data_IF_656266439590
#
_entry.id   IF_656266439590
#
_cell.length_a   1.000
_cell.length_b   1.000
_cell.length_c   1.000
_cell.angle_alpha   90.00
_cell.angle_beta   90.00
_cell.angle_gamma   90.00
#
_symmetry.space_group_name_H-M   'P 1'
#
loop_
_entity.id
_entity.type
_entity.pdbx_description
1 polymer ?
#
# COMPACT_ATOMS: atom_id res chain seq x y z
N UNK A 1 -7.38 5.69 9.39
CA UNK A 1 -6.12 6.03 9.22
C UNK A 1 -6.16 6.39 8.06
N UNK A 2 -5.12 7.53 7.18
CA UNK A 2 -4.38 8.28 6.38
C UNK A 2 -3.50 7.51 5.49
N UNK A 3 -3.82 6.59 4.15
CA UNK A 3 -2.57 6.62 3.58
C UNK A 3 -2.21 7.05 1.81
N UNK A 4 -0.85 7.50 1.53
CA UNK A 4 -0.23 8.20 0.26
C UNK A 4 -0.60 6.76 -0.90
N UNK A 5 -0.71 6.97 -1.91
CA UNK A 5 -0.78 6.14 -3.10
C UNK A 5 0.45 5.78 -3.31
N UNK A 6 1.41 6.91 -2.97
CA UNK A 6 3.06 5.85 -3.05
C UNK A 6 3.34 4.34 -2.19
N UNK A 7 2.20 4.44 -0.84
CA UNK A 7 2.42 2.77 -0.56
C UNK A 7 1.65 2.18 -0.66
N UNK A 8 0.92 2.13 -1.86
CA UNK A 8 -0.26 1.05 -2.40
C UNK A 8 0.35 -0.11 -2.04
N UNK A 9 1.20 -0.98 -1.83
CA UNK A 9 1.23 -1.90 -0.99
C UNK A 9 1.04 -2.12 0.57
N UNK A 10 1.29 -1.64 1.07
CA UNK A 10 0.45 -1.20 2.32
C UNK A 10 -0.81 -0.94 2.22
N UNK A 11 -1.54 0.06 1.42
CA UNK A 11 -3.26 0.22 1.73
C UNK A 11 -3.52 -1.02 1.05
N UNK A 12 -2.74 -1.84 0.18
CA UNK A 12 -3.65 -3.04 -0.07
C UNK A 12 -3.60 -4.04 0.61
N UNK A 13 -2.12 -4.42 1.40
CA UNK A 13 -2.55 -5.20 2.39
C UNK A 13 -3.38 -4.49 3.90
N UNK A 14 -3.43 -3.49 3.81
CA UNK A 14 -4.73 -3.13 5.08
C UNK A 14 -6.12 -3.83 4.47
N UNK A 15 -6.71 -3.56 2.96
CA UNK A 15 -7.70 -3.70 2.61
C UNK A 15 -7.75 -5.23 2.92
N UNK A 16 -6.73 -5.97 2.48
CA UNK A 16 -6.83 -7.75 2.56
C UNK A 16 -6.84 -8.22 3.68
N UNK A 17 -6.05 -7.41 4.63
CA UNK A 17 -6.68 -7.88 6.23
C UNK A 17 -7.78 -7.37 6.89
N UNK A 18 -8.63 -6.95 6.19
CA UNK A 18 -10.02 -6.58 5.91
C UNK A 18 -10.67 -5.14 6.95
N UNK A 19 -9.84 -3.80 6.70
CA UNK A 19 -9.62 -2.80 6.88
C UNK A 19 -10.70 -2.18 5.87
N UNK A 20 -11.80 -1.43 6.43
CA UNK A 20 -12.37 -0.85 5.25
C UNK A 20 -11.87 0.75 4.86
N UNK A 21 -12.68 0.60 3.45
CA UNK A 21 -11.57 2.01 2.92
C UNK A 21 -12.59 2.95 2.92
N UNK A 22 -12.85 3.77 3.90
CA UNK A 22 -14.23 4.50 3.61
C UNK A 22 -14.68 5.59 2.44
N UNK A 23 -12.86 6.27 1.70
CA UNK A 23 -12.70 7.18 0.35
C UNK A 23 -11.93 7.07 0.25
N UNK A 24 -11.26 7.52 -0.96
CA UNK A 24 -10.65 7.76 -1.72
C UNK A 24 -10.46 9.13 -2.03
N UNK A 25 -9.39 10.37 -1.69
CA UNK A 25 -9.53 11.73 -1.77
C UNK A 25 -7.81 12.18 -2.08
N UNK A 26 -7.53 13.11 -3.08
CA UNK A 26 -6.50 13.69 -3.15
C UNK A 26 -5.43 12.78 -3.09
N UNK A 27 -5.67 11.63 -3.93
CA UNK A 27 -4.63 10.91 -4.17
C UNK A 27 -3.97 10.01 -2.72
N UNK A 28 -4.92 10.16 -1.61
CA UNK A 28 -4.34 8.72 -0.02
C UNK A 28 -6.17 8.17 -0.06
N UNK A 29 -5.29 7.80 0.06
CA UNK A 29 -6.83 6.29 0.98
C UNK A 29 -7.51 6.41 2.29
N UNK A 30 -8.32 6.68 2.74
CA UNK A 30 -9.01 6.63 4.36
C UNK A 30 -9.38 5.20 4.66
N UNK A 31 -8.63 4.97 5.72
CA UNK A 31 -9.31 3.83 6.05
C UNK A 31 -9.74 3.76 7.17
N UNK A 32 -10.83 2.88 8.07
CA UNK A 32 -11.46 2.86 9.42
C UNK A 32 -10.71 1.79 9.71
N UNK A 33 -10.28 1.99 11.08
CA UNK A 33 -9.17 0.88 11.97
C UNK A 33 -8.71 1.60 12.96
N UNK A 34 -8.69 0.54 14.11
CA UNK A 34 -8.21 0.90 15.40
C UNK A 34 -6.89 0.59 15.44
N UNK A 35 -6.22 0.30 14.75
CA UNK A 35 -4.80 0.40 14.51
C UNK A 35 -3.71 1.29 14.42
N UNK A 36 -2.55 1.82 14.93
CA UNK A 36 -2.18 2.78 14.48
C UNK A 36 -1.27 2.49 13.19
N UNK A 37 -0.63 3.68 12.90
CA UNK A 37 0.06 3.24 11.26
C UNK A 37 1.51 2.30 11.50
N UNK A 38 2.11 2.77 12.53
CA UNK A 38 3.53 2.16 12.69
C UNK A 38 3.00 0.38 12.78
N UNK A 39 2.07 -0.05 13.86
CA UNK A 39 1.37 -1.31 13.48
C UNK A 39 1.28 -2.06 12.35
N UNK A 40 0.24 -1.23 11.63
CA UNK A 40 0.29 -1.75 10.15
C UNK A 40 1.56 -1.97 9.52
N UNK A 41 2.47 -0.97 9.43
CA UNK A 41 3.94 -1.10 9.26
C UNK A 41 4.45 -2.11 9.23
N UNK A 42 4.59 -2.41 10.56
CA UNK A 42 5.27 -3.45 11.39
C UNK A 42 4.48 -5.31 10.68
N UNK A 43 3.40 -4.97 11.02
CA UNK A 43 2.30 -6.38 10.01
C UNK A 43 2.71 -6.83 8.97
N UNK A 44 2.82 -5.45 7.59
CA UNK A 44 3.26 -5.43 6.56
C UNK A 44 4.52 -5.60 6.14
N UNK A 45 5.27 -5.26 7.07
CA UNK A 45 6.75 -5.57 6.80
C UNK A 45 7.58 -7.03 7.31
N UNK A 46 6.51 -7.48 8.03
CA UNK A 46 6.79 -9.49 8.53
C UNK A 46 5.46 -9.85 7.49
N UNK A 47 4.90 -9.53 6.13
CA UNK A 47 3.90 -10.50 6.00
C UNK A 47 5.00 -10.35 4.33
N UNK A 48 4.26 -11.91 4.23
CA UNK A 48 5.30 -12.37 2.48
C UNK A 48 4.87 -11.38 1.49
N UNK A 49 3.66 -10.34 1.87
CA UNK A 49 3.07 -9.53 0.60
C UNK A 49 4.28 -7.96 0.35
N UNK A 50 4.91 -7.88 1.93
CA UNK A 50 6.75 -7.31 1.35
C UNK A 50 6.81 -7.48 0.34
N UNK A 51 8.07 -8.74 0.87
CA UNK A 51 8.54 -9.31 -0.40
C UNK A 51 8.14 -9.16 -2.05
N UNK A 52 6.94 -9.30 -2.48
CA UNK A 52 6.31 -9.07 -3.30
C UNK A 52 6.78 -8.34 -3.76
N UNK A 53 6.07 -7.16 -3.13
CA UNK A 53 5.83 -5.11 -3.48
C UNK A 53 7.54 -4.71 -3.95
N UNK A 54 8.51 -5.29 -3.11
CA UNK A 54 9.63 -4.99 -3.00
C UNK A 54 10.15 -5.59 -4.58
N UNK A 55 9.91 -6.76 -4.94
CA UNK A 55 10.13 -7.51 -6.14
C UNK A 55 9.43 -6.30 -7.65
N UNK A 56 8.34 -6.21 -7.23
CA UNK A 56 7.73 -5.34 -8.18
C UNK A 56 8.19 -4.29 -7.87
N UNK A 57 8.70 -3.46 -7.32
CA UNK A 57 8.99 -1.97 -7.23
C UNK A 57 10.51 -2.44 -8.20
N UNK A 58 11.39 -3.35 -7.95
CA UNK A 58 12.45 -3.11 -8.64
C UNK A 58 12.34 -3.45 -10.33
N UNK A 59 11.37 -4.81 -10.45
CA UNK A 59 10.63 -4.89 -11.99
C UNK A 59 10.24 -3.19 -12.51
N UNK A 60 9.54 -2.81 -11.63
CA UNK A 60 9.00 -1.63 -12.70
C UNK A 60 10.20 -0.43 -12.64
N UNK A 61 11.34 -0.57 -11.93
CA UNK A 61 12.15 0.54 -12.55
C UNK A 61 13.06 -0.21 -13.67
N UNK A 62 13.13 -1.30 -14.20
CA UNK A 62 13.48 -2.14 -14.92
C UNK A 62 12.60 -1.74 -16.28
N UNK A 63 11.05 -1.85 -15.82
CA UNK A 63 9.92 -1.29 -17.15
C UNK A 63 9.48 0.07 -16.75
N UNK A 64 10.19 0.69 -16.21
CA UNK A 64 9.16 2.04 -16.73
C UNK A 64 7.70 2.07 -17.60
N UNK A 65 6.73 1.78 -17.01
CA UNK A 65 5.41 2.00 -18.45
C UNK A 65 6.18 3.11 -19.55
N UNK A 66 6.40 2.81 -20.41
CA UNK A 66 6.59 4.29 -21.44
C UNK A 66 5.81 5.12 -21.35
N UNK A 67 6.74 6.06 -21.38
CA UNK A 67 5.57 8.07 -21.52
C UNK A 67 4.32 7.41 -22.24
N UNK A 68 3.19 7.65 -21.45
CA UNK A 68 1.75 7.91 -21.81
C UNK A 68 2.14 8.98 -22.80
N UNK A 69 2.17 8.12 -24.44
CA UNK A 69 1.54 8.91 -25.11
C UNK A 69 0.27 9.50 -25.31
#
# INVERSE_FOLDING_TARGET
MVISTHRLGLAAFMKMQGCNLQKFDNRRFYFETEKDLTQWEIEYSNSCCYRHDLELCELRKLYPASPRG
#
